data_IF_952990687463
#
_entry.id   IF_952990687463
#
_cell.length_a   1.000
_cell.length_b   1.000
_cell.length_c   1.000
_cell.angle_alpha   90.00
_cell.angle_beta   90.00
_cell.angle_gamma   90.00
#
_symmetry.space_group_name_H-M   'P 1'
#
loop_
_entity.id
_entity.type
_entity.pdbx_description
1 polymer ?
#
# COMPACT_ATOMS: atom_id res chain seq x y z
N UNK A 1 44.50 14.57 1.74
CA UNK A 1 43.22 13.60 2.89
C UNK A 1 42.40 13.73 2.09
N UNK A 2 42.69 11.89 1.70
CA UNK A 2 41.72 11.18 1.57
C UNK A 2 40.09 11.45 2.52
N UNK A 3 38.94 11.78 1.48
CA UNK A 3 37.56 11.97 2.30
C UNK A 3 37.27 10.06 2.51
N UNK A 4 37.21 9.45 3.68
CA UNK A 4 36.83 8.46 3.77
C UNK A 4 35.25 8.24 3.62
N UNK A 5 34.83 7.84 2.39
CA UNK A 5 33.63 7.34 2.31
C UNK A 5 33.13 6.54 3.92
N UNK A 6 31.74 7.33 4.17
CA UNK A 6 31.18 7.32 5.41
C UNK A 6 30.22 5.67 5.33
N UNK A 7 31.08 4.54 4.86
CA UNK A 7 30.11 3.45 4.88
C UNK A 7 29.02 3.36 5.82
N UNK A 8 27.67 3.56 5.45
CA UNK A 8 26.38 3.75 6.05
C UNK A 8 26.32 2.08 6.83
N UNK A 9 25.68 2.61 7.68
CA UNK A 9 25.35 0.96 8.68
C UNK A 9 24.06 0.45 7.67
N UNK A 10 24.39 -0.60 7.66
CA UNK A 10 23.47 -1.63 6.76
C UNK A 10 22.43 -1.19 5.57
N UNK A 11 22.40 -0.89 4.50
CA UNK A 11 21.29 -1.24 3.66
C UNK A 11 20.63 -2.30 4.24
N UNK A 12 19.63 -2.37 5.29
CA UNK A 12 18.90 -3.97 5.31
C UNK A 12 18.46 -4.20 3.90
N UNK A 13 19.11 -5.22 3.68
CA UNK A 13 18.63 -6.11 2.64
C UNK A 13 17.72 -5.90 1.42
N UNK A 14 17.88 -4.65 1.04
CA UNK A 14 16.59 -4.44 -0.02
C UNK A 14 16.32 -5.72 -1.17
N UNK A 15 17.45 -6.18 -1.54
CA UNK A 15 17.14 -7.41 -2.57
C UNK A 15 16.68 -8.90 -1.63
N UNK A 16 16.85 -8.64 -0.22
CA UNK A 16 15.93 -10.38 0.20
C UNK A 16 14.20 -9.50 0.74
N UNK A 17 13.96 -8.36 0.83
CA UNK A 17 12.84 -7.51 0.95
C UNK A 17 11.99 -7.91 -0.34
N UNK A 18 12.53 -7.43 -1.24
CA UNK A 18 11.82 -7.47 -2.69
C UNK A 18 12.17 -8.78 -2.73
N UNK A 19 12.67 -9.80 -2.80
CA UNK A 19 12.34 -11.39 -3.14
C UNK A 19 11.26 -11.82 -1.88
N UNK A 20 10.92 -11.12 -0.87
CA UNK A 20 10.13 -11.72 -0.02
C UNK A 20 8.88 -11.17 -0.89
N UNK A 21 8.61 -10.19 -1.00
CA UNK A 21 7.59 -8.81 -1.85
C UNK A 21 7.45 -9.65 -2.57
N UNK A 22 7.96 -10.20 -3.63
CA UNK A 22 8.12 -11.15 -4.80
C UNK A 22 7.37 -12.16 -4.61
N UNK A 23 8.13 -12.95 -3.50
CA UNK A 23 7.49 -14.13 -3.26
C UNK A 23 6.07 -13.98 -2.71
N UNK A 24 5.54 -12.93 -1.97
CA UNK A 24 4.22 -12.77 -0.96
C UNK A 24 3.43 -12.38 -2.25
N UNK A 25 3.16 -11.63 -3.51
CA UNK A 25 2.87 -11.74 -4.70
C UNK A 25 2.58 -12.78 -5.04
N UNK A 26 3.36 -13.63 -5.58
CA UNK A 26 3.83 -15.11 -6.01
C UNK A 26 2.51 -16.07 -5.10
N UNK A 27 2.66 -16.03 -3.72
CA UNK A 27 2.23 -17.51 -3.03
C UNK A 27 0.72 -16.58 -2.99
N UNK A 28 0.58 -15.64 -3.22
CA UNK A 28 -1.41 -15.62 -3.34
C UNK A 28 -1.86 -14.14 -2.51
N UNK A 29 -1.11 -12.87 -2.93
CA UNK A 29 -1.54 -11.76 -2.53
C UNK A 29 -2.51 -11.46 -2.98
N UNK A 30 -3.41 -11.28 -4.54
CA UNK A 30 -4.39 -10.84 -5.23
C UNK A 30 -5.69 -12.14 -4.17
N UNK A 31 -5.50 -13.25 -3.70
CA UNK A 31 -5.83 -13.60 -2.89
C UNK A 31 -6.56 -13.73 -1.74
N UNK A 32 -5.74 -12.82 -1.24
CA UNK A 32 -5.72 -12.59 0.14
C UNK A 32 -6.55 -11.06 0.23
N UNK A 33 -6.40 -10.22 -0.92
CA UNK A 33 -6.87 -9.09 -1.02
C UNK A 33 -8.57 -9.16 -1.16
N UNK A 34 -8.73 -10.10 -1.83
CA UNK A 34 -10.30 -10.84 -2.09
C UNK A 34 -10.64 -11.08 -1.09
N UNK A 35 -10.03 -11.74 -0.08
CA UNK A 35 -10.62 -12.52 1.10
C UNK A 35 -11.19 -10.98 1.98
N UNK A 36 -10.12 -9.64 2.07
CA UNK A 36 -10.53 -9.15 3.02
C UNK A 36 -11.44 -7.96 2.38
N UNK A 37 -11.62 -8.18 0.91
CA UNK A 37 -13.00 -7.25 0.43
C UNK A 37 -13.92 -8.09 0.80
N UNK A 38 -14.07 -9.70 0.85
CA UNK A 38 -15.26 -10.18 1.23
C UNK A 38 -15.77 -10.53 2.58
N UNK A 39 -14.63 -10.02 3.45
CA UNK A 39 -15.21 -10.03 4.52
C UNK A 39 -15.91 -8.94 5.23
N UNK A 40 -16.90 -9.13 6.29
CA UNK A 40 -17.65 -8.44 7.04
C UNK A 40 -16.75 -7.76 8.23
N UNK A 41 -15.77 -8.74 9.03
CA UNK A 41 -14.71 -8.54 10.18
C UNK A 41 -14.58 -7.39 10.05
N UNK A 42 -14.39 -6.54 11.12
CA UNK A 42 -13.82 -5.49 11.53
C UNK A 42 -12.23 -5.93 11.58
N UNK A 43 -12.47 -6.72 12.69
CA UNK A 43 -11.33 -7.80 13.47
C UNK A 43 -10.51 -8.43 12.53
N UNK A 44 -11.01 -8.99 11.37
CA UNK A 44 -10.10 -9.92 10.67
C UNK A 44 -9.41 -7.88 9.83
N UNK A 45 -10.79 -7.41 8.92
CA UNK A 45 -10.14 -6.07 8.10
C UNK A 45 -8.91 -5.39 8.41
N UNK A 46 -9.50 -4.64 9.47
CA UNK A 46 -8.00 -3.91 10.26
C UNK A 46 -6.46 -4.33 9.97
N UNK A 47 -6.25 -5.63 10.96
CA UNK A 47 -4.81 -6.33 11.10
C UNK A 47 -4.56 -5.94 9.28
N UNK A 48 -5.38 -6.57 8.16
CA UNK A 48 -5.25 -6.78 7.34
C UNK A 48 -4.33 -5.72 6.46
N UNK A 49 -5.46 -4.48 6.55
CA UNK A 49 -5.10 -3.30 5.93
C UNK A 49 -3.71 -3.01 6.64
N UNK A 50 -3.37 -2.86 7.85
CA UNK A 50 -1.92 -2.54 8.51
C UNK A 50 -0.88 -3.35 7.59
N UNK A 51 -1.72 -4.80 7.74
CA UNK A 51 0.14 -5.45 6.97
C UNK A 51 -0.10 -4.93 5.56
N UNK A 52 -1.21 -4.57 4.64
CA UNK A 52 -0.55 -3.57 3.69
C UNK A 52 0.22 -2.64 3.81
N UNK A 53 -0.41 -1.61 4.74
CA UNK A 53 0.03 -0.55 4.92
C UNK A 53 2.03 -0.22 5.24
N UNK A 54 1.97 -1.38 5.91
CA UNK A 54 3.76 -1.85 6.21
C UNK A 54 4.25 -2.36 5.37
N UNK A 55 4.11 -2.83 4.18
CA UNK A 55 4.26 -3.19 3.09
C UNK A 55 4.57 -2.04 2.23
N UNK A 56 3.43 -1.41 1.50
CA UNK A 56 3.83 0.10 1.02
C UNK A 56 4.58 0.84 1.30
N UNK A 57 5.36 1.20 3.00
CA UNK A 57 6.27 2.04 3.44
C UNK A 57 7.62 1.66 3.17
N UNK A 58 7.76 0.67 2.47
CA UNK A 58 9.13 0.23 2.63
C UNK A 58 10.28 0.72 1.60
N UNK A 59 9.48 1.18 0.18
CA UNK A 59 10.15 2.00 -0.99
C UNK A 59 9.20 1.90 -2.25
N UNK A 60 9.28 2.63 -2.95
CA UNK A 60 8.85 2.92 -3.94
C UNK A 60 8.27 2.02 -5.33
N UNK A 61 9.78 1.30 -5.49
CA UNK A 61 9.44 0.18 -6.36
C UNK A 61 8.35 -0.98 -5.69
N UNK A 62 8.55 -1.46 -4.35
CA UNK A 62 7.80 -2.40 -3.89
C UNK A 62 5.92 -1.49 -3.73
N UNK A 63 5.86 -0.18 -3.24
CA UNK A 63 4.60 0.43 -3.35
C UNK A 63 4.37 -0.08 -5.04
N UNK A 64 5.05 0.29 -5.86
CA UNK A 64 4.86 0.02 -7.18
C UNK A 64 4.27 -1.44 -7.78
N UNK A 65 5.37 -2.44 -7.22
CA UNK A 65 4.58 -3.97 -7.38
C UNK A 65 3.19 -4.44 -6.22
N UNK A 66 3.29 -3.77 -5.61
CA UNK A 66 1.66 -3.89 -4.48
C UNK A 66 0.68 -3.53 -5.45
N UNK A 67 1.06 -2.11 -5.87
CA UNK A 67 -0.24 -1.55 -6.56
C UNK A 67 -0.82 -2.33 -8.50
N UNK A 68 0.51 -2.89 -8.91
CA UNK A 68 0.59 -3.81 -10.06
C UNK A 68 0.22 -4.71 -10.00
N UNK A 69 0.35 -5.70 -8.81
CA UNK A 69 -0.56 -7.03 -8.23
C UNK A 69 -1.63 -6.80 -7.86
N UNK A 70 -2.45 -5.78 -8.18
CA UNK A 70 -3.83 -5.37 -8.30
C UNK A 70 -4.62 -4.55 -6.90
N UNK A 71 -3.50 -4.35 -5.74
CA UNK A 71 -4.27 -3.31 -4.57
C UNK A 71 -5.08 -2.38 -5.17
N UNK A 72 -4.46 -1.53 -5.96
CA UNK A 72 -5.15 -0.11 -6.77
C UNK A 72 -6.42 -0.79 -7.22
N UNK A 73 -6.99 -2.53 -8.11
CA UNK A 73 -8.32 -2.24 -7.97
C UNK A 73 -9.02 -2.63 -7.01
N UNK A 74 -8.76 -2.80 -5.54
CA UNK A 74 -9.55 -3.29 -4.37
C UNK A 74 -10.10 -2.02 -3.43
N UNK A 75 -8.96 -0.61 -3.68
CA UNK A 75 -8.85 0.36 -3.15
C UNK A 75 -10.20 1.14 -3.08
N UNK A 76 -10.70 1.44 -4.03
CA UNK A 76 -12.64 1.75 -4.05
C UNK A 76 -13.07 1.03 -3.14
N UNK A 77 -13.27 -0.47 -3.65
CA UNK A 77 -14.09 -1.55 -2.78
C UNK A 77 -14.14 -1.20 -1.25
N UNK A 78 -12.72 -1.19 -1.03
CA UNK A 78 -12.76 -0.57 0.50
C UNK A 78 -12.56 0.13 1.13
N UNK A 79 -13.19 1.69 0.43
CA UNK A 79 -13.37 2.95 0.36
C UNK A 79 -14.55 3.10 0.23
N UNK A 80 -15.62 2.01 0.11
CA UNK A 80 -17.17 1.62 0.04
C UNK A 80 -17.69 0.91 1.42
N UNK A 81 -16.65 0.42 2.46
CA UNK A 81 -17.47 -0.16 3.24
C UNK A 81 -17.79 0.56 4.44
N UNK A 82 -19.15 0.09 4.68
CA UNK A 82 -19.68 1.11 5.79
C UNK A 82 -19.44 0.90 6.79
N UNK A 83 -17.61 0.84 7.37
CA UNK A 83 -17.50 0.84 8.60
C UNK A 83 -16.50 1.98 8.29
N UNK A 84 -16.86 2.83 9.48
CA UNK A 84 -15.92 4.13 9.36
C UNK A 84 -14.48 3.81 9.84
N UNK A 85 -13.88 2.80 10.74
CA UNK A 85 -12.82 2.41 10.93
C UNK A 85 -11.41 2.10 9.59
N UNK A 86 -13.16 1.15 9.26
CA UNK A 86 -12.11 0.51 7.73
C UNK A 86 -11.83 1.67 6.44
N UNK A 87 -12.66 2.19 6.80
CA UNK A 87 -12.33 3.79 5.71
C UNK A 87 -11.19 4.85 6.01
N UNK A 88 -11.17 4.82 7.60
CA UNK A 88 -9.99 5.42 7.74
C UNK A 88 -8.85 4.99 7.85
N UNK A 89 -8.25 3.22 7.67
CA UNK A 89 -7.34 2.73 7.74
C UNK A 89 -7.23 2.80 5.80
N UNK A 90 -7.64 2.70 5.01
CA UNK A 90 -7.81 2.36 3.78
C UNK A 90 -7.19 3.75 3.15
N UNK A 91 -7.79 4.60 4.06
CA UNK A 91 -7.30 6.46 3.41
C UNK A 91 -5.86 6.59 3.92
N UNK A 92 -5.47 6.31 4.68
CA UNK A 92 -4.17 6.52 5.72
C UNK A 92 -3.17 5.41 4.24
N UNK A 93 -3.71 4.65 3.78
CA UNK A 93 -3.10 3.54 2.80
C UNK A 93 -2.86 4.43 1.59
N UNK A 94 -3.93 5.31 1.32
CA UNK A 94 -4.27 5.91 0.20
C UNK A 94 -3.19 7.27 0.31
N UNK A 95 -3.16 7.46 1.33
CA UNK A 95 -2.12 9.28 1.71
C UNK A 95 -0.65 8.70 1.42
N UNK A 96 -0.31 7.55 1.98
CA UNK A 96 0.99 7.33 2.13
C UNK A 96 1.37 7.37 0.75
N UNK A 97 0.54 6.44 -0.33
CA UNK A 97 0.93 5.91 -1.07
C UNK A 97 0.96 6.87 -2.28
N UNK A 98 0.19 8.25 -2.26
CA UNK A 98 0.27 9.40 -3.00
C UNK A 98 1.74 10.49 -2.53
N UNK A 99 2.06 10.15 -0.96
CA UNK A 99 3.12 10.73 -0.69
C UNK A 99 4.64 10.66 -1.11
N UNK A 100 4.78 9.56 -1.64
CA UNK A 100 5.99 8.59 -1.94
C UNK A 100 6.22 9.67 -3.58
N UNK A 101 5.07 9.60 -4.66
CA UNK A 101 5.17 10.42 -6.03
C UNK A 101 4.42 11.14 -6.60
N UNK A 102 4.44 11.57 -7.66
CA UNK A 102 3.66 12.07 -8.33
C UNK A 102 2.61 10.92 -9.42
N UNK A 103 3.65 10.37 -9.45
CA UNK A 103 3.16 9.06 -10.76
C UNK A 103 2.15 8.01 -10.18
N UNK A 104 2.17 8.01 -8.68
CA UNK A 104 1.24 7.36 -7.99
C UNK A 104 0.10 7.60 -7.31
N UNK A 105 0.28 8.93 -7.60
CA UNK A 105 -0.87 10.16 -7.62
C UNK A 105 -1.75 9.59 -8.66
N UNK A 106 -1.13 9.80 -10.16
CA UNK A 106 -1.89 9.40 -11.20
C UNK A 106 -2.48 8.37 -10.91
N UNK A 107 -1.86 6.97 -10.52
CA UNK A 107 -2.67 5.63 -11.04
C UNK A 107 -3.35 5.40 -10.09
N UNK A 108 -3.68 6.43 -8.74
CA UNK A 108 -5.11 6.18 -8.07
C UNK A 108 -5.67 6.74 -8.33
N UNK A 109 -5.42 7.91 -9.13
CA UNK A 109 -6.54 8.71 -9.67
C UNK A 109 -7.36 8.17 -10.96
N UNK A 110 -6.36 7.68 -11.41
CA UNK A 110 -6.95 6.98 -12.54
C UNK A 110 -8.02 6.10 -12.33
N UNK A 111 -8.26 5.62 -11.03
CA UNK A 111 -9.05 4.62 -10.72
C UNK A 111 -10.34 5.30 -10.59
N UNK A 112 -11.31 5.26 -11.42
CA UNK A 112 -12.96 5.40 -11.71
C UNK A 112 -13.59 6.08 -10.73
N UNK A 113 -13.29 6.06 -9.25
CA UNK A 113 -13.89 6.21 -8.20
C UNK A 113 -13.52 7.33 -7.24
N UNK A 114 -11.80 7.73 -7.54
CA UNK A 114 -10.81 8.41 -6.57
C UNK A 114 -11.03 10.02 -7.27
N UNK A 115 -12.00 10.36 -7.79
CA UNK A 115 -12.34 12.04 -7.86
C UNK A 115 -11.59 13.44 -6.92
N UNK A 116 -11.83 12.71 -5.72
CA UNK A 116 -12.30 13.46 -4.46
C UNK A 116 -10.94 13.07 -3.49
N UNK A 117 -10.14 13.00 -4.36
CA UNK A 117 -8.39 13.37 -3.27
C UNK A 117 -8.45 14.61 -1.99
N UNK A 118 -9.19 15.43 -2.70
CA UNK A 118 -9.26 16.89 -1.34
C UNK A 118 -10.24 16.28 -0.77
N UNK A 119 -10.95 15.54 -0.47
CA UNK A 119 -11.55 14.61 0.99
C UNK A 119 -11.13 13.87 1.61
N UNK A 120 -10.07 13.27 0.90
CA UNK A 120 -9.50 12.33 1.61
C UNK A 120 -8.02 12.75 2.32
N UNK A 121 -7.47 13.82 2.29
CA UNK A 121 -6.49 14.47 2.31
C UNK A 121 -6.69 15.47 3.50
N UNK A 122 -7.71 16.16 3.33
CA UNK A 122 -8.53 16.95 4.71
C UNK A 122 -8.73 16.64 6.09
N UNK A 123 -8.28 15.22 6.62
CA UNK A 123 -8.51 14.82 7.56
C UNK A 123 -7.69 15.54 9.21
#
# INVERSE_FOLDING_TARGET
MEVKEIDTPERVNNDAINKLMDYTIESGFVSFLRLVQASSSVNFISPAIKSIDNLIIETYEQTQAILGAGLSTYIPALLNNEKSTVFREVRQVVSNITAESVDQIYIVMSQHRLIHLGDLLQG
#
